data_IF_447724689206
#
_entry.id   IF_447724689206
#
_cell.length_a   1.000
_cell.length_b   1.000
_cell.length_c   1.000
_cell.angle_alpha   90.00
_cell.angle_beta   90.00
_cell.angle_gamma   90.00
#
_symmetry.space_group_name_H-M   'P 1'
#
loop_
_entity.id
_entity.type
_entity.pdbx_description
1 polymer ?
#
# COMPACT_ATOMS: atom_id res chain seq x y z
N UNK A 1 1.61 28.62 -3.32
CA UNK A 1 2.25 28.58 -4.25
C UNK A 1 1.70 27.19 -4.89
N UNK A 2 0.85 27.13 -5.99
CA UNK A 2 -0.04 25.41 -6.29
C UNK A 2 1.38 25.19 -7.17
N UNK A 3 1.69 23.99 -7.30
CA UNK A 3 2.57 23.35 -8.26
C UNK A 3 1.69 23.23 -9.65
N UNK A 4 1.81 24.03 -10.39
CA UNK A 4 1.43 24.19 -11.61
C UNK A 4 1.52 23.07 -12.33
N UNK A 5 -0.20 22.40 -13.03
CA UNK A 5 0.01 21.23 -14.12
C UNK A 5 1.27 21.03 -15.42
N UNK A 6 1.56 22.35 -15.25
CA UNK A 6 2.42 22.35 -17.02
C UNK A 6 4.32 21.12 -16.06
N UNK A 7 4.06 20.99 -14.60
CA UNK A 7 5.39 20.74 -14.25
C UNK A 7 5.18 18.79 -14.14
N UNK A 8 4.21 18.60 -14.03
CA UNK A 8 3.47 16.74 -13.82
C UNK A 8 3.76 16.76 -15.58
N UNK A 9 3.29 17.19 -16.67
CA UNK A 9 3.52 17.05 -17.66
C UNK A 9 4.99 17.14 -18.46
N UNK A 10 5.50 17.69 -17.96
CA UNK A 10 7.28 17.96 -18.44
C UNK A 10 7.72 16.71 -17.87
N UNK A 11 7.44 16.10 -16.69
CA UNK A 11 7.95 15.11 -16.39
C UNK A 11 7.33 13.25 -16.93
N UNK A 12 6.52 13.57 -17.63
CA UNK A 12 5.43 12.40 -17.55
C UNK A 12 5.29 11.89 -19.71
N UNK A 13 6.22 12.73 -20.47
CA UNK A 13 6.32 12.78 -21.75
C UNK A 13 6.91 11.91 -22.13
N UNK A 14 7.66 10.94 -21.28
CA UNK A 14 8.13 9.45 -21.92
C UNK A 14 7.57 8.43 -22.04
N UNK A 15 6.43 8.66 -20.91
CA UNK A 15 5.82 7.71 -20.39
C UNK A 15 4.19 7.09 -21.62
N UNK A 16 4.48 7.09 -22.75
CA UNK A 16 3.34 6.46 -23.83
C UNK A 16 2.47 7.33 -24.22
N UNK A 17 2.71 7.76 -25.44
CA UNK A 17 1.95 9.26 -25.94
C UNK A 17 0.15 8.93 -25.81
N UNK A 18 -0.24 7.29 -25.57
CA UNK A 18 -1.77 7.52 -25.45
C UNK A 18 -1.86 7.94 -23.72
N UNK A 19 -1.21 7.94 -22.76
CA UNK A 19 -1.76 8.71 -21.99
C UNK A 19 -1.49 9.88 -21.12
N UNK A 20 -0.39 10.76 -21.76
CA UNK A 20 0.14 11.80 -22.16
C UNK A 20 -1.35 12.83 -21.43
N UNK A 21 -2.36 12.41 -22.71
CA UNK A 21 -3.74 13.72 -22.77
C UNK A 21 -4.41 13.63 -21.41
N UNK A 22 -4.30 12.09 -20.86
CA UNK A 22 -5.13 11.59 -19.44
C UNK A 22 -4.55 11.51 -18.54
N UNK A 23 -2.95 12.03 -18.18
CA UNK A 23 -2.71 12.19 -16.72
C UNK A 23 -3.70 12.71 -15.47
N UNK A 24 -4.02 13.96 -15.78
CA UNK A 24 -4.70 14.27 -14.97
C UNK A 24 -6.42 13.70 -14.89
N UNK A 25 -6.68 12.75 -15.47
CA UNK A 25 -8.47 11.93 -15.75
C UNK A 25 -7.82 10.70 -14.88
N UNK A 26 -6.41 10.30 -15.13
CA UNK A 26 -5.90 9.04 -14.24
C UNK A 26 -6.25 9.51 -12.68
N UNK A 27 -4.90 10.43 -12.94
CA UNK A 27 -4.63 10.78 -11.21
C UNK A 27 -5.76 11.02 -10.51
N UNK A 28 -7.47 11.92 -10.79
CA UNK A 28 -8.47 12.15 -10.45
C UNK A 28 -9.43 10.98 -10.07
N UNK A 29 -9.02 9.57 -10.71
CA UNK A 29 -10.08 8.69 -10.91
C UNK A 29 -9.39 7.25 -10.06
N UNK A 30 -8.03 6.87 -10.88
CA UNK A 30 -7.33 5.51 -10.37
C UNK A 30 -6.30 5.81 -9.99
N UNK A 31 -5.89 6.47 -9.39
CA UNK A 31 -4.69 7.17 -8.77
C UNK A 31 -4.70 8.27 -7.87
N UNK A 32 -6.19 8.30 -7.24
CA UNK A 32 -6.49 9.52 -6.36
C UNK A 32 -5.43 9.26 -5.18
N UNK A 33 -5.17 10.51 -4.71
CA UNK A 33 -4.05 10.83 -3.42
C UNK A 33 -2.67 10.60 -3.96
N UNK A 34 -2.18 9.99 -5.07
CA UNK A 34 -0.87 9.54 -5.15
C UNK A 34 -0.42 11.22 -5.36
N UNK A 35 1.18 11.02 -4.76
CA UNK A 35 2.37 12.39 -5.11
C UNK A 35 3.06 11.84 -6.36
N UNK A 36 3.10 13.61 -7.01
CA UNK A 36 3.85 13.05 -8.03
C UNK A 36 4.37 12.02 -8.96
N UNK A 37 5.37 11.74 -7.84
CA UNK A 37 6.91 10.49 -8.28
C UNK A 37 6.04 8.92 -7.64
N UNK A 38 4.60 8.81 -6.82
CA UNK A 38 4.13 7.64 -6.74
C UNK A 38 3.11 7.90 -8.75
N UNK A 39 2.60 8.61 -8.64
CA UNK A 39 1.88 9.01 -9.94
C UNK A 39 2.67 8.10 -11.40
N UNK A 40 4.11 8.49 -11.16
CA UNK A 40 5.31 8.28 -12.27
C UNK A 40 5.27 6.64 -11.99
N UNK A 41 5.59 6.24 -10.66
CA UNK A 41 5.66 4.86 -10.57
C UNK A 41 4.46 4.30 -11.23
N UNK A 42 3.48 4.61 -10.75
CA UNK A 42 2.38 3.56 -10.75
C UNK A 42 1.94 3.50 -12.25
N UNK A 43 2.51 4.40 -13.50
CA UNK A 43 1.96 4.70 -14.61
C UNK A 43 3.07 4.13 -15.27
N UNK A 44 4.72 4.20 -15.12
CA UNK A 44 5.94 3.52 -15.31
C UNK A 44 5.13 1.58 -15.26
N UNK A 45 4.47 1.35 -14.31
CA UNK A 45 4.25 -0.01 -13.55
C UNK A 45 2.95 -0.47 -14.88
N UNK A 46 1.98 0.50 -14.96
CA UNK A 46 0.88 -0.13 -15.96
C UNK A 46 1.72 -0.24 -17.83
N UNK A 47 2.65 0.85 -17.76
CA UNK A 47 3.48 1.06 -18.96
C UNK A 47 3.94 -0.80 -19.16
N UNK A 48 4.87 -0.80 -18.79
CA UNK A 48 5.89 -1.93 -18.71
C UNK A 48 4.86 -3.37 -18.32
N UNK A 49 3.60 -3.49 -17.98
CA UNK A 49 3.17 -4.47 -17.96
C UNK A 49 1.78 -4.21 -18.95
N UNK A 50 2.28 -3.75 -19.99
CA UNK A 50 1.36 -3.53 -20.66
C UNK A 50 -0.72 -3.03 -20.51
N UNK A 51 -0.65 -2.45 -19.08
CA UNK A 51 -1.97 -2.39 -18.52
C UNK A 51 -2.63 -1.15 -18.58
N UNK A 52 -4.04 -1.11 -19.04
CA UNK A 52 -4.30 0.34 -18.49
C UNK A 52 -5.01 0.66 -17.79
N UNK A 53 -5.14 2.04 -16.94
CA UNK A 53 -5.61 2.57 -15.91
C UNK A 53 -7.00 2.83 -15.91
N UNK A 54 -7.25 3.09 -17.37
CA UNK A 54 -8.92 3.76 -17.41
C UNK A 54 -9.73 2.38 -17.30
N UNK A 55 -8.92 1.34 -18.07
CA UNK A 55 -9.73 0.15 -18.13
C UNK A 55 -9.65 -0.31 -17.41
N UNK A 56 -9.46 -0.03 -15.80
CA UNK A 56 -9.47 -0.63 -15.09
C UNK A 56 -8.42 -1.70 -14.43
N UNK A 57 -7.61 -2.15 -15.27
CA UNK A 57 -6.78 -3.25 -15.04
C UNK A 57 -5.58 -3.25 -13.88
N UNK A 58 -5.48 -1.92 -13.47
CA UNK A 58 -4.78 -1.40 -12.56
C UNK A 58 -4.62 -0.27 -11.98
N UNK A 59 -4.38 -0.64 -10.62
CA UNK A 59 -4.93 1.09 -9.33
C UNK A 59 -3.80 1.05 -8.41
N UNK A 60 -3.66 2.38 -8.24
CA UNK A 60 -2.81 3.11 -7.23
C UNK A 60 -4.26 3.12 -6.03
N UNK A 61 -3.72 2.40 -5.09
CA UNK A 61 -4.57 2.36 -3.85
C UNK A 61 -3.33 3.48 -2.58
N UNK A 62 -3.85 4.03 -2.02
CA UNK A 62 -3.34 4.83 -0.81
C UNK A 62 -4.34 4.48 0.45
N UNK A 63 -3.77 3.59 1.66
CA UNK A 63 -4.25 2.62 2.68
C UNK A 63 -3.31 3.40 4.11
N UNK A 64 -3.91 4.24 5.10
CA UNK A 64 -2.69 4.60 6.25
C UNK A 64 -1.63 5.36 5.95
N UNK A 65 -1.60 6.39 4.55
CA UNK A 65 -0.66 6.74 4.28
C UNK A 65 0.27 6.56 3.53
N UNK A 66 0.05 5.50 3.00
CA UNK A 66 1.03 4.44 2.11
C UNK A 66 0.37 4.32 1.00
N UNK A 67 0.92 4.73 0.33
CA UNK A 67 0.71 4.39 -1.49
C UNK A 67 1.28 3.10 -2.06
N UNK A 68 0.07 2.37 -2.83
CA UNK A 68 0.50 1.08 -3.15
C UNK A 68 0.10 0.77 -4.83
N UNK A 69 1.18 0.20 -5.49
CA UNK A 69 0.41 -0.15 -6.89
C UNK A 69 -0.32 -1.72 -7.09
N UNK A 70 -1.72 -1.96 -7.41
CA UNK A 70 -2.23 -3.18 -7.52
C UNK A 70 -2.83 -3.48 -8.60
N UNK A 71 -2.41 -4.69 -9.30
CA UNK A 71 -3.26 -5.54 -10.52
C UNK A 71 -4.48 -5.77 -10.13
N UNK A 72 -5.51 -5.55 -11.11
CA UNK A 72 -6.69 -6.02 -11.06
C UNK A 72 -6.53 -7.64 -11.31
N UNK A 73 -7.80 -8.48 -10.73
CA UNK A 73 -7.25 -10.07 -11.52
C UNK A 73 -7.39 -10.00 -13.27
N UNK A 74 -7.91 -8.83 -13.62
CA UNK A 74 -8.73 -9.36 -14.80
C UNK A 74 -7.38 -8.74 -15.70
N UNK A 75 -6.46 -7.47 -15.02
CA UNK A 75 -5.09 -7.24 -15.59
C UNK A 75 -4.52 -8.66 -15.73
N UNK A 76 -4.20 -9.54 -15.01
CA UNK A 76 -3.73 -10.61 -14.71
C UNK A 76 -3.80 -11.58 -15.85
N UNK A 77 -5.15 -12.06 -15.77
CA UNK A 77 -5.70 -12.63 -17.00
C UNK A 77 -5.42 -11.97 -18.14
N UNK A 78 -5.47 -11.10 -18.55
CA UNK A 78 -5.26 -10.24 -19.49
C UNK A 78 -4.01 -10.47 -20.00
N UNK A 79 -2.63 -9.93 -19.34
CA UNK A 79 -1.01 -10.99 -19.32
C UNK A 79 -1.25 -12.29 -19.41
N UNK A 80 -1.85 -13.14 -18.97
CA UNK A 80 -1.58 -14.10 -19.11
C UNK A 80 -2.27 -14.95 -20.42
N UNK A 81 -2.71 -14.47 -21.08
CA UNK A 81 -4.03 -14.34 -22.54
C UNK A 81 -2.56 -14.07 -23.18
N UNK A 82 -2.01 -12.23 -23.25
CA UNK A 82 -0.99 -11.97 -24.39
C UNK A 82 -0.19 -13.16 -24.07
N UNK A 83 -0.22 -14.00 -23.13
CA UNK A 83 1.61 -14.97 -23.82
C UNK A 83 1.14 -15.85 -25.06
N UNK A 84 0.00 -15.75 -25.07
CA UNK A 84 -1.03 -17.23 -26.05
C UNK A 84 -0.53 -18.26 -25.62
N UNK A 85 -0.23 -18.30 -24.40
CA UNK A 85 -0.29 -20.01 -23.49
C UNK A 85 -1.09 -19.92 -22.35
N UNK A 86 -2.17 -19.15 -22.52
CA UNK A 86 -2.84 -19.47 -21.52
C UNK A 86 -4.09 -20.39 -21.77
N UNK A 87 -4.65 -21.44 -21.20
CA UNK A 87 -5.43 -22.40 -21.53
C UNK A 87 -6.64 -22.94 -20.70
N UNK A 88 -6.85 -21.33 -20.14
CA UNK A 88 -8.58 -21.61 -19.46
C UNK A 88 -8.25 -21.77 -17.91
N UNK A 89 -9.20 -21.76 -17.12
CA UNK A 89 -9.07 -22.08 -15.84
C UNK A 89 -10.48 -22.60 -15.00
N UNK A 90 -9.97 -23.20 -14.04
CA UNK A 90 -11.40 -24.14 -13.42
C UNK A 90 -12.20 -22.85 -12.40
N UNK A 91 -13.48 -22.71 -12.33
CA UNK A 91 -13.85 -22.53 -11.09
C UNK A 91 -13.41 -22.47 -9.64
N UNK A 92 -13.90 -21.62 -9.06
CA UNK A 92 -13.24 -21.81 -7.32
C UNK A 92 -13.84 -22.98 -6.76
N UNK A 93 -12.87 -24.23 -5.82
CA UNK A 93 -13.55 -24.61 -5.00
C UNK A 93 -13.83 -24.56 -3.93
N UNK A 94 -14.57 -24.93 -3.03
CA UNK A 94 -14.51 -23.98 -1.73
C UNK A 94 -14.19 -25.40 -0.47
N UNK A 95 -13.63 -25.50 0.12
CA UNK A 95 -13.44 -26.16 1.35
C UNK A 95 -13.53 -25.37 2.44
N UNK A 96 -14.29 -26.26 3.07
CA UNK A 96 -14.90 -26.33 4.46
C UNK A 96 -15.39 -24.59 5.03
N UNK A 97 -16.10 -23.72 5.89
CA UNK A 97 -16.50 -22.62 6.61
C UNK A 97 -16.39 -22.65 7.87
N UNK A 98 -15.93 -21.01 8.30
CA UNK A 98 -15.37 -20.47 9.44
C UNK A 98 -16.69 -20.56 10.39
N UNK A 99 -16.34 -20.14 11.65
CA UNK A 99 -17.65 -20.51 12.65
C UNK A 99 -18.54 -19.72 11.89
N UNK A 100 -18.13 -18.23 11.29
CA UNK A 100 -19.08 -17.17 10.51
C UNK A 100 -19.98 -17.54 9.23
N UNK A 101 -19.61 -18.97 9.18
CA UNK A 101 -20.19 -19.31 7.46
C UNK A 101 -19.58 -18.64 6.39
N UNK A 102 -18.14 -18.39 6.56
CA UNK A 102 -17.35 -17.73 5.14
C UNK A 102 -16.63 -18.79 5.03
N UNK A 103 -16.59 -19.44 3.46
CA UNK A 103 -15.70 -20.00 3.20
C UNK A 103 -14.17 -20.11 3.58
N UNK A 104 -13.45 -21.17 3.91
CA UNK A 104 -12.45 -21.11 4.89
C UNK A 104 -11.20 -21.16 4.03
N UNK A 105 -11.50 -22.09 2.59
CA UNK A 105 -10.49 -21.92 2.02
C UNK A 105 -11.39 -22.07 0.05
N UNK A 106 -10.24 -21.39 -0.70
CA UNK A 106 -10.91 -21.63 -2.09
C UNK A 106 -9.51 -21.99 -2.93
N UNK A 107 -9.60 -22.79 -3.74
CA UNK A 107 -8.61 -23.53 -4.56
C UNK A 107 -9.65 -22.98 -5.73
N UNK A 108 -8.07 -22.79 -6.89
CA UNK A 108 -8.39 -22.14 -8.30
C UNK A 108 -7.06 -22.86 -8.85
N UNK A 109 -7.55 -23.79 -10.39
CA UNK A 109 -6.60 -24.09 -10.97
C UNK A 109 -6.49 -23.65 -12.55
N UNK A 110 -5.57 -22.88 -12.43
CA UNK A 110 -4.95 -22.20 -14.18
C UNK A 110 -4.30 -23.09 -15.20
N UNK A 111 -4.76 -22.80 -16.28
CA UNK A 111 -4.00 -24.27 -17.38
C UNK A 111 -3.24 -22.97 -18.10
N UNK A 112 -1.81 -23.92 -18.45
CA UNK A 112 -1.07 -23.39 -19.25
C UNK A 112 -0.54 -24.29 -20.35
N UNK A 113 -0.64 -23.71 -21.40
CA UNK A 113 0.46 -24.72 -22.57
C UNK A 113 1.85 -24.49 -22.69
N UNK A 114 2.28 -25.58 -21.93
CA UNK A 114 4.04 -25.91 -21.77
C UNK A 114 4.17 -27.31 -23.25
N UNK A 115 4.96 -26.62 -24.32
CA UNK A 115 5.56 -27.86 -25.12
C UNK A 115 4.46 -28.61 -25.69
N UNK A 116 3.57 -27.81 -25.96
CA UNK A 116 2.10 -27.98 -26.34
C UNK A 116 0.90 -29.15 -25.47
N UNK A 117 1.39 -29.10 -24.51
CA UNK A 117 0.32 -29.66 -23.57
C UNK A 117 -0.05 -28.65 -22.50
N UNK A 118 -1.62 -29.22 -22.18
CA UNK A 118 -2.29 -28.67 -21.24
C UNK A 118 -1.87 -29.01 -20.04
N UNK A 119 -1.45 -27.66 -19.22
CA UNK A 119 -0.63 -28.25 -17.71
C UNK A 119 -1.52 -27.31 -16.49
N UNK A 120 -1.85 -28.38 -15.43
CA UNK A 120 -2.33 -27.33 -14.23
C UNK A 120 -1.37 -26.83 -13.51
N UNK A 121 -2.36 -25.39 -13.09
CA UNK A 121 -1.36 -24.83 -11.77
C UNK A 121 -2.32 -24.32 -10.49
N UNK A 122 -2.35 -25.20 -9.76
CA UNK A 122 -3.48 -24.86 -8.72
C UNK A 122 -2.87 -23.37 -7.56
N UNK A 123 -3.68 -22.77 -7.21
CA UNK A 123 -3.46 -22.44 -5.36
C UNK A 123 -4.72 -22.52 -4.49
N UNK A 124 -4.52 -22.13 -3.46
CA UNK A 124 -5.30 -22.05 -2.57
C UNK A 124 -5.33 -20.48 -1.74
N UNK A 125 -6.33 -20.02 -1.62
CA UNK A 125 -5.88 -19.02 -0.65
C UNK A 125 -6.99 -19.37 0.77
N UNK A 126 -6.35 -18.85 1.88
CA UNK A 126 -7.32 -19.30 3.20
C UNK A 126 -8.15 -18.24 3.77
N UNK A 127 -9.05 -17.84 4.35
CA UNK A 127 -9.61 -16.64 4.74
C UNK A 127 -8.85 -16.66 6.09
N UNK A 128 -8.28 -16.99 7.05
CA UNK A 128 -7.74 -16.41 8.18
C UNK A 128 -6.37 -15.66 7.90
N UNK A 129 -5.74 -16.12 6.35
CA UNK A 129 -4.48 -15.35 5.64
C UNK A 129 -4.70 -13.90 4.66
N UNK A 130 -6.20 -14.17 4.34
CA UNK A 130 -6.12 -13.04 3.54
C UNK A 130 -7.39 -12.18 3.69
N UNK A 131 -8.23 -12.77 4.82
CA UNK A 131 -9.19 -11.77 5.46
C UNK A 131 -8.55 -10.58 5.96
N UNK A 132 -8.75 -9.06 5.76
CA UNK A 132 -8.28 -7.98 6.16
C UNK A 132 -8.56 -7.47 7.11
N UNK A 133 -9.23 -8.17 8.16
CA UNK A 133 -9.62 -7.84 9.64
C UNK A 133 -11.00 -7.22 9.68
N UNK A 134 -11.61 -6.35 10.24
CA UNK A 134 -13.05 -6.14 10.57
C UNK A 134 -12.93 -4.82 10.33
N UNK A 135 -12.42 -3.50 10.17
CA UNK A 135 -12.23 -2.30 9.88
C UNK A 135 -12.64 -2.08 8.57
N UNK A 136 -11.88 -3.13 7.74
CA UNK A 136 -11.71 -3.29 5.93
C UNK A 136 -12.53 -4.55 5.69
N UNK A 137 -12.98 -5.45 6.30
CA UNK A 137 -13.88 -6.65 5.68
C UNK A 137 -15.01 -6.39 4.92
N UNK A 138 -15.67 -5.45 4.98
CA UNK A 138 -17.32 -5.21 4.78
C UNK A 138 -17.26 -5.79 3.07
N UNK A 139 -16.11 -5.13 2.25
CA UNK A 139 -16.56 -5.84 0.89
C UNK A 139 -16.78 -7.57 1.00
N UNK A 140 -15.44 -8.27 2.13
CA UNK A 140 -15.44 -9.65 2.29
C UNK A 140 -16.32 -10.25 2.70
N UNK A 141 -17.40 -9.56 3.94
CA UNK A 141 -18.87 -10.36 4.53
C UNK A 141 -19.52 -10.10 3.56
N UNK A 142 -20.19 -8.99 2.64
CA UNK A 142 -20.58 -9.13 1.78
C UNK A 142 -20.71 -10.13 0.11
N UNK A 143 -19.36 -10.37 0.23
CA UNK A 143 -19.03 -11.15 -1.33
C UNK A 143 -17.97 -12.43 -0.52
N UNK A 144 -18.25 -12.64 0.05
CA UNK A 144 -17.03 -13.83 0.44
C UNK A 144 -15.85 -15.09 -0.34
N UNK A 145 -16.80 -15.55 -1.02
CA UNK A 145 -16.68 -16.32 -1.66
C UNK A 145 -15.84 -15.69 -3.34
N UNK A 146 -16.65 -14.60 -4.24
CA UNK A 146 -16.18 -13.81 -5.19
C UNK A 146 -14.31 -13.25 -4.33
N UNK A 147 -14.18 -12.89 -3.06
CA UNK A 147 -12.85 -12.24 -3.00
C UNK A 147 -11.63 -13.43 -2.35
N UNK A 148 -12.22 -14.25 -1.57
CA UNK A 148 -11.37 -15.31 -2.08
C UNK A 148 -10.97 -16.20 -2.98
N UNK A 149 -11.94 -16.37 -3.69
CA UNK A 149 -11.91 -16.75 -5.37
C UNK A 149 -10.77 -16.50 -5.81
N UNK A 150 -10.98 -15.02 -5.75
CA UNK A 150 -9.99 -14.12 -7.06
C UNK A 150 -8.74 -14.10 -6.17
N UNK A 151 -8.31 -14.44 -5.00
CA UNK A 151 -7.00 -14.51 -4.08
C UNK A 151 -6.65 -15.64 -4.89
N UNK A 152 -7.36 -16.67 -4.22
CA UNK A 152 -6.81 -18.43 -5.14
C UNK A 152 -6.35 -18.00 -6.42
N UNK A 153 -7.52 -17.11 -7.63
CA UNK A 153 -7.10 -17.48 -8.70
C UNK A 153 -5.81 -15.93 -9.33
N UNK A 154 -5.09 -15.12 -8.41
CA UNK A 154 -4.14 -14.19 -8.55
C UNK A 154 -3.25 -15.35 -7.78
N UNK A 155 -2.51 -15.91 -7.13
CA UNK A 155 -2.03 -16.99 -6.85
C UNK A 155 -1.43 -18.37 -8.05
N UNK A 156 -2.46 -18.57 -8.35
CA UNK A 156 -2.83 -19.71 -9.75
C UNK A 156 -2.11 -19.33 -10.95
N UNK A 157 -2.45 -17.71 -11.24
CA UNK A 157 -1.95 -17.28 -12.57
C UNK A 157 -0.45 -16.77 -12.36
N UNK A 158 0.13 -16.41 -11.34
CA UNK A 158 1.34 -16.57 -10.38
C UNK A 158 1.92 -17.23 -10.56
N UNK A 159 1.84 -19.04 -10.16
CA UNK A 159 2.29 -20.21 -10.60
C UNK A 159 2.49 -20.30 -11.65
N UNK A 160 1.58 -20.21 -12.30
CA UNK A 160 1.50 -20.69 -14.35
C UNK A 160 2.51 -19.74 -14.78
N UNK A 161 2.44 -18.40 -14.93
CA UNK A 161 3.08 -16.97 -15.82
C UNK A 161 4.46 -16.33 -14.42
N UNK A 162 4.99 -17.56 -13.88
CA UNK A 162 6.25 -16.32 -12.94
C UNK A 162 6.85 -15.05 -13.91
N UNK A 163 7.29 -15.30 -14.93
CA UNK A 163 8.14 -14.48 -15.57
C UNK A 163 7.31 -13.31 -15.92
N UNK A 164 6.21 -13.49 -16.39
CA UNK A 164 5.25 -12.34 -16.88
C UNK A 164 4.09 -11.29 -16.26
N UNK A 165 4.44 -12.24 -14.73
CA UNK A 165 3.67 -11.66 -13.37
C UNK A 165 4.65 -10.98 -12.31
N UNK A 166 5.72 -11.44 -12.71
CA UNK A 166 7.34 -10.81 -11.88
C UNK A 166 7.16 -9.34 -11.79
N UNK A 167 6.81 -8.90 -10.02
CA UNK A 167 6.82 -7.31 -9.53
C UNK A 167 5.04 -7.14 -9.66
N UNK A 168 4.44 -7.45 -9.84
CA UNK A 168 3.61 -7.18 -9.66
C UNK A 168 2.37 -7.82 -8.67
N UNK A 169 1.92 -7.12 -8.04
CA UNK A 169 1.40 -7.39 -6.66
C UNK A 169 -0.19 -6.92 -6.65
N UNK A 170 -1.04 -8.27 -6.27
CA UNK A 170 -2.34 -7.90 -6.44
C UNK A 170 -2.97 -7.22 -4.86
N UNK A 171 -4.26 -6.18 -5.22
CA UNK A 171 -5.35 -6.41 -4.07
C UNK A 171 -4.99 -6.99 -3.05
N UNK A 172 -4.73 -7.89 -2.69
CA UNK A 172 -5.22 -8.97 -1.91
C UNK A 172 -4.41 -9.62 -0.87
N UNK A 173 -2.62 -9.32 -1.71
CA UNK A 173 -1.33 -9.46 -0.86
C UNK A 173 -1.11 -8.66 0.07
N UNK A 174 -1.81 -7.10 -0.13
CA UNK A 174 -1.04 -6.21 0.45
C UNK A 174 -2.38 -5.77 1.26
N UNK A 175 -3.61 -6.27 1.36
CA UNK A 175 -3.87 -6.07 2.28
C UNK A 175 -3.83 -6.47 4.16
N UNK A 176 -3.04 -7.31 3.60
CA UNK A 176 -2.03 -8.13 5.22
C UNK A 176 -0.85 -7.45 5.49
N UNK A 177 -0.06 -6.65 4.42
CA UNK A 177 1.04 -5.62 4.74
C UNK A 177 0.59 -5.11 5.54
N UNK A 178 -0.58 -4.12 6.33
CA UNK A 178 -1.09 -3.19 6.94
C UNK A 178 -1.61 -3.74 8.00
N UNK A 179 -1.43 -4.87 8.62
CA UNK A 179 -1.79 -5.86 10.23
C UNK A 179 -0.37 -6.16 10.78
N UNK A 180 1.28 -5.64 10.52
CA UNK A 180 2.02 -5.49 11.51
C UNK A 180 1.89 -4.88 12.72
N UNK A 181 0.84 -5.58 13.27
CA UNK A 181 1.25 -4.83 14.87
C UNK A 181 2.54 -4.92 15.06
N UNK A 182 3.70 -3.89 15.52
CA UNK A 182 4.68 -3.79 15.24
C UNK A 182 5.04 -4.12 17.24
N UNK A 183 4.76 -5.11 17.64
CA UNK A 183 5.16 -5.94 19.00
C UNK A 183 6.46 -5.33 18.69
N UNK A 184 6.86 -4.12 19.89
CA UNK A 184 8.28 -3.32 19.26
C UNK A 184 9.34 -4.50 20.91
N UNK A 185 10.24 -4.79 20.61
CA UNK A 185 10.77 -5.82 21.51
C UNK A 185 12.13 -4.45 21.49
N UNK A 186 11.92 -4.08 23.05
CA UNK A 186 13.06 -3.92 23.91
C UNK A 186 13.37 -2.19 24.34
N UNK A 187 12.46 -2.02 25.72
CA UNK A 187 12.71 -1.31 26.47
C UNK A 187 14.42 -0.51 26.72
N UNK A 188 14.88 0.44 26.08
CA UNK A 188 16.52 1.45 26.99
C UNK A 188 15.73 2.38 27.06
N UNK A 189 16.96 3.26 28.21
CA UNK A 189 16.17 3.99 29.50
C UNK A 189 16.34 5.61 28.21
N UNK A 190 15.52 5.83 29.13
CA UNK A 190 14.90 7.91 28.82
C UNK A 190 16.27 8.38 29.13
N UNK A 191 17.00 9.27 27.96
CA UNK A 191 17.82 10.16 28.12
C UNK A 191 17.08 11.32 28.44
N UNK A 192 16.49 12.34 29.35
CA UNK A 192 15.83 13.26 28.68
C UNK A 192 16.57 14.78 27.82
N UNK A 193 16.16 14.92 26.64
CA UNK A 193 16.75 16.24 25.84
C UNK A 193 16.37 17.08 26.43
N UNK A 194 17.03 18.44 26.88
CA UNK A 194 17.56 19.29 27.22
C UNK A 194 16.50 20.42 26.61
N UNK A 195 15.66 21.48 26.78
CA UNK A 195 15.02 22.35 25.94
C UNK A 195 15.83 23.36 25.28
N UNK A 196 14.94 23.56 23.91
CA UNK A 196 15.60 24.11 22.84
C UNK A 196 15.38 25.89 22.98
N UNK A 197 16.21 26.69 22.71
CA UNK A 197 16.80 28.36 22.65
C UNK A 197 15.66 28.72 22.28
N UNK A 198 15.30 29.97 23.05
CA UNK A 198 14.57 30.79 22.69
C UNK A 198 14.79 32.11 21.78
N UNK A 199 14.12 32.69 21.16
CA UNK A 199 14.62 33.53 20.17
C UNK A 199 15.01 34.85 20.95
N UNK A 200 16.01 35.68 20.57
CA UNK A 200 16.60 36.51 21.14
C UNK A 200 15.53 37.94 21.20
N UNK A 201 15.66 39.05 22.51
CA UNK A 201 14.57 40.02 22.77
C UNK A 201 15.34 41.75 22.23
N UNK A 202 14.70 42.21 21.42
CA UNK A 202 14.54 44.06 21.14
C UNK A 202 15.14 44.32 22.64
N UNK A 203 15.56 45.50 22.61
CA UNK A 203 16.12 46.40 23.78
C UNK A 203 15.28 47.19 24.49
N UNK A 204 15.47 47.56 25.42
CA UNK A 204 14.66 48.31 26.50
C UNK A 204 15.63 49.36 27.38
N UNK A 205 15.63 50.91 27.35
CA UNK A 205 16.80 51.62 27.69
C UNK A 205 16.51 51.44 29.58
N UNK A 206 17.67 52.01 30.12
CA UNK A 206 18.01 52.17 31.34
C UNK A 206 17.60 52.83 32.37
N UNK A 207 17.12 52.46 33.48
CA UNK A 207 17.09 53.35 34.83
C UNK A 207 17.96 52.73 36.05
N UNK A 208 19.12 53.63 36.66
CA UNK A 208 19.94 53.14 37.76
C UNK A 208 19.21 52.93 39.11
N UNK A 209 20.03 52.05 40.42
CA UNK A 209 19.55 51.74 41.28
C UNK A 209 19.60 52.33 42.87
N UNK A 210 19.32 51.58 43.77
CA UNK A 210 19.98 51.82 45.33
C UNK A 210 18.95 51.64 45.90
N UNK A 211 18.59 51.33 47.49
CA UNK A 211 19.80 50.37 48.19
C UNK A 211 18.68 49.18 49.27
N UNK A 212 19.28 48.13 49.96
CA UNK A 212 18.96 47.54 50.60
C UNK A 212 18.95 48.30 52.05
N UNK A 213 18.36 47.71 53.45
CA UNK A 213 18.85 47.12 54.56
C UNK A 213 19.25 45.79 55.05
N UNK A 214 20.18 45.27 55.38
CA UNK A 214 20.94 44.53 56.48
C UNK A 214 19.52 43.81 57.78
N UNK A 215 19.71 42.42 58.58
CA UNK A 215 20.49 42.11 59.16
C UNK A 215 19.93 41.05 60.20
N UNK A 216 20.07 39.71 60.47
CA UNK A 216 21.56 39.34 61.24
C UNK A 216 21.13 37.71 61.25
N UNK A 217 22.47 37.02 61.89
CA UNK A 217 22.76 35.69 61.96
C UNK A 217 22.04 35.40 63.30
N UNK A 218 21.94 34.14 63.76
CA UNK A 218 22.70 33.39 65.05
C UNK A 218 22.70 31.56 64.36
N UNK A 219 23.38 30.97 64.67
CA UNK A 219 24.80 31.18 66.23
C UNK A 219 24.81 30.12 66.95
N UNK A 220 26.03 28.84 66.15
CA UNK A 220 26.37 27.47 67.00
C UNK A 220 25.96 26.87 67.27
N UNK A 221 26.53 25.24 68.03
CA UNK A 221 26.30 23.80 67.90
C UNK A 221 25.95 23.27 69.14
N UNK A 222 25.27 22.01 69.04
CA UNK A 222 25.04 21.15 69.99
C UNK A 222 26.13 20.72 71.42
N UNK A 223 25.32 20.56 72.49
CA UNK A 223 25.36 19.79 73.26
C UNK A 223 24.58 18.73 73.77
#
# INVERSE_FOLDING_TARGET
>A
MTPTTDTAKALISDLDPKWEEHVDLIRRTVAQGATPDELRLFLYTARNAGLDPLAKQIYYIRRKGKGTVQVAIDGLRLIADRTGRYAGGDAAEFLGNTEEGYPQIARVTVYKMVGGVRCPFSASARWEEYYPGDDQGFTWRRMPHTMLAKCAEALALRRAFPADLSGLYVHEEMAQAGSTVMTDPNPQPSIEPNPSPQPDPTPQPDVTPEPEPNTPIPGVPDQ
#
